data_IF_989033740399
#
_entry.id   IF_989033740399
#
_cell.length_a   1.000
_cell.length_b   1.000
_cell.length_c   1.000
_cell.angle_alpha   90.00
_cell.angle_beta   90.00
_cell.angle_gamma   90.00
#
_symmetry.space_group_name_H-M   'P 1'
#
loop_
_entity.id
_entity.type
_entity.pdbx_description
1 polymer ?
#
# COMPACT_ATOMS: atom_id res chain seq x y z
N UNK A 1 13.21 6.80 28.46
CA UNK A 1 11.84 6.41 28.71
C UNK A 1 11.65 7.00 27.26
N UNK A 2 10.42 6.29 26.38
CA UNK A 2 10.33 6.41 25.20
C UNK A 2 8.99 7.54 24.85
N UNK A 3 9.16 8.19 24.20
CA UNK A 3 7.89 9.32 24.34
C UNK A 3 6.31 9.04 24.10
N UNK A 4 5.64 9.92 24.31
CA UNK A 4 4.51 9.23 24.41
C UNK A 4 4.06 9.28 22.50
N UNK A 5 2.78 8.35 23.02
CA UNK A 5 2.41 8.22 21.26
C UNK A 5 1.58 9.63 20.75
N UNK A 6 1.75 9.93 19.69
CA UNK A 6 1.23 10.94 19.00
C UNK A 6 1.78 12.48 19.22
N UNK A 7 2.72 12.15 20.41
CA UNK A 7 3.54 13.42 21.02
C UNK A 7 4.42 13.77 19.58
N UNK A 8 5.16 15.11 19.95
CA UNK A 8 5.92 15.97 19.56
C UNK A 8 7.39 15.33 19.14
N UNK A 9 7.78 14.67 20.25
CA UNK A 9 8.94 14.39 20.33
C UNK A 9 9.11 12.84 19.84
N UNK A 10 8.17 11.78 19.23
CA UNK A 10 7.36 10.40 19.15
C UNK A 10 7.67 10.92 17.74
N UNK A 11 6.61 11.93 16.78
CA UNK A 11 7.14 12.23 15.58
C UNK A 11 8.39 12.91 15.03
N UNK A 12 8.76 13.98 16.00
CA UNK A 12 10.48 14.44 15.70
C UNK A 12 11.60 12.65 15.40
N UNK A 13 11.05 11.92 15.95
CA UNK A 13 11.88 10.97 15.69
C UNK A 13 11.30 9.93 14.67
N UNK A 14 10.19 9.59 14.47
CA UNK A 14 9.53 8.73 13.32
C UNK A 14 10.06 9.80 12.00
N UNK A 15 10.43 11.00 11.87
CA UNK A 15 10.99 12.31 10.67
C UNK A 15 12.24 11.92 10.19
N UNK A 16 13.44 11.56 11.64
CA UNK A 16 14.63 10.83 11.76
C UNK A 16 14.68 9.69 11.44
N UNK A 17 13.91 8.65 11.01
CA UNK A 17 13.12 7.47 11.03
C UNK A 17 13.66 6.26 11.27
N UNK A 18 12.98 5.56 11.75
CA UNK A 18 12.87 4.27 12.60
C UNK A 18 14.01 3.24 12.40
N UNK A 19 14.72 2.98 13.34
CA UNK A 19 15.95 1.67 12.44
C UNK A 19 14.87 0.31 12.46
N UNK A 20 15.33 -0.43 10.91
CA UNK A 20 14.68 -1.27 10.69
C UNK A 20 14.82 -2.26 11.82
N UNK A 21 15.08 -3.02 12.84
CA UNK A 21 14.30 -3.86 13.40
C UNK A 21 13.45 -3.37 14.44
N UNK A 22 13.26 -2.59 14.20
CA UNK A 22 12.51 -1.40 15.35
C UNK A 22 10.72 -1.18 14.60
N UNK A 23 10.83 -1.22 13.47
CA UNK A 23 9.90 -0.51 12.18
C UNK A 23 8.31 -1.41 12.90
N UNK A 24 8.21 -3.06 12.72
CA UNK A 24 7.23 -3.21 13.12
C UNK A 24 6.68 -2.92 14.24
N UNK A 25 7.15 -2.97 15.29
CA UNK A 25 6.66 -2.96 16.79
C UNK A 25 6.44 -0.83 16.36
N UNK A 26 7.49 0.02 16.34
CA UNK A 26 6.81 1.33 16.33
C UNK A 26 5.96 1.32 15.43
N UNK A 27 5.27 1.25 14.06
CA UNK A 27 4.14 1.30 13.42
C UNK A 27 3.35 0.52 13.84
N UNK A 28 3.47 -0.54 14.94
CA UNK A 28 1.88 -1.42 15.34
C UNK A 28 1.64 -0.32 16.37
N UNK A 29 2.57 0.00 17.12
CA UNK A 29 2.14 1.60 18.58
C UNK A 29 1.48 2.89 17.84
N UNK A 30 2.00 2.74 16.69
CA UNK A 30 1.98 4.71 15.89
C UNK A 30 0.61 4.34 15.36
N UNK A 31 -0.02 3.47 14.51
CA UNK A 31 -0.73 2.79 13.97
C UNK A 31 -2.02 2.80 15.27
N UNK A 32 -1.73 2.01 16.43
CA UNK A 32 -2.52 1.69 17.71
C UNK A 32 -3.12 -0.16 17.17
N UNK A 33 -2.56 -0.39 15.95
CA UNK A 33 -2.67 -1.97 15.96
C UNK A 33 -2.36 -3.08 16.44
N UNK A 34 -3.00 -3.56 16.20
CA UNK A 34 -2.85 -4.93 16.98
C UNK A 34 -4.78 -5.26 17.66
N UNK A 35 -4.84 -6.92 17.76
CA UNK A 35 -5.69 -6.80 17.99
C UNK A 35 -5.76 -8.60 19.63
N UNK A 36 -6.83 -8.94 19.76
CA UNK A 36 -6.66 -9.64 20.62
C UNK A 36 -5.99 -11.38 19.89
N UNK A 37 -4.99 -11.83 20.68
CA UNK A 37 -4.30 -13.04 20.20
C UNK A 37 -5.66 -14.02 19.58
N UNK A 38 -5.13 -14.76 17.90
CA UNK A 38 -6.40 -15.58 17.55
C UNK A 38 -7.57 -14.99 16.25
N UNK A 39 -7.20 -13.65 16.38
CA UNK A 39 -8.27 -12.58 15.65
C UNK A 39 -7.88 -13.15 14.51
N UNK A 40 -6.53 -13.21 13.95
CA UNK A 40 -5.74 -12.72 12.51
C UNK A 40 -6.12 -14.33 12.04
N UNK A 41 -6.03 -15.18 12.94
CA UNK A 41 -6.37 -16.71 12.73
C UNK A 41 -7.73 -17.09 12.04
N UNK A 42 -8.42 -16.64 13.23
CA UNK A 42 -10.15 -16.84 12.72
C UNK A 42 -10.37 -15.95 11.11
N UNK A 43 -9.81 -14.84 10.94
CA UNK A 43 -9.81 -14.21 9.98
C UNK A 43 -9.51 -14.93 8.55
N UNK A 44 -8.45 -15.67 8.88
CA UNK A 44 -7.57 -16.35 7.61
C UNK A 44 -8.25 -17.48 7.74
N UNK A 45 -9.16 -18.44 8.66
CA UNK A 45 -9.88 -19.59 8.21
C UNK A 45 -11.55 -19.09 7.83
N UNK A 46 -11.56 -18.27 8.09
CA UNK A 46 -13.06 -17.30 7.84
C UNK A 46 -13.17 -17.22 6.37
N UNK A 47 -12.09 -16.39 5.70
CA UNK A 47 -11.34 -16.11 4.38
C UNK A 47 -11.02 -17.35 3.28
N UNK A 48 -10.56 -18.57 4.16
CA UNK A 48 -9.94 -19.25 3.10
C UNK A 48 -11.42 -20.22 3.18
N UNK A 49 -12.33 -20.36 3.89
CA UNK A 49 -13.80 -21.22 3.57
C UNK A 49 -15.06 -20.56 2.26
N UNK A 50 -14.63 -19.11 3.05
CA UNK A 50 -15.26 -18.47 1.64
C UNK A 50 -14.86 -18.40 0.30
N UNK A 51 -13.49 -18.60 0.26
CA UNK A 51 -13.25 -18.96 -1.02
C UNK A 51 -13.28 -19.88 -1.62
N UNK A 52 -13.26 -21.21 -0.57
CA UNK A 52 -13.76 -22.08 -0.93
C UNK A 52 -15.28 -22.25 -1.59
N UNK A 53 -15.87 -22.26 -0.97
CA UNK A 53 -17.27 -22.05 -1.16
C UNK A 53 -17.91 -21.38 -2.11
N UNK A 54 -16.82 -20.25 -2.70
CA UNK A 54 -17.15 -19.44 -3.81
C UNK A 54 -17.04 -20.40 -4.59
N UNK A 55 -15.53 -20.72 -4.67
CA UNK A 55 -15.07 -21.84 -5.99
C UNK A 55 -16.10 -23.22 -5.90
N UNK A 56 -16.87 -23.92 -5.16
CA UNK A 56 -17.75 -24.76 -5.26
C UNK A 56 -19.50 -24.07 -6.37
N UNK A 57 -19.61 -22.36 -5.67
CA UNK A 57 -20.62 -21.97 -6.35
C UNK A 57 -20.11 -21.63 -7.76
N UNK A 58 -19.38 -21.39 -8.24
CA UNK A 58 -18.77 -20.72 -9.71
C UNK A 58 -18.54 -22.49 -10.15
N UNK A 59 -18.38 -23.71 -10.21
CA UNK A 59 -17.94 -24.73 -10.44
C UNK A 59 -19.35 -25.29 -10.92
N UNK A 60 -20.21 -25.16 -10.01
CA UNK A 60 -21.62 -25.58 -10.02
C UNK A 60 -22.85 -24.79 -10.99
N UNK A 61 -22.28 -23.22 -10.87
CA UNK A 61 -22.78 -23.03 -12.27
C UNK A 61 -22.49 -22.95 -13.22
N UNK A 62 -21.11 -22.99 -13.55
CA UNK A 62 -20.42 -23.76 -14.93
C UNK A 62 -20.70 -24.58 -15.54
N UNK A 63 -21.42 -25.78 -14.38
CA UNK A 63 -21.97 -27.15 -14.97
C UNK A 63 -23.46 -26.74 -15.34
N UNK A 64 -23.94 -26.14 -14.64
CA UNK A 64 -25.66 -25.89 -15.54
C UNK A 64 -25.20 -24.69 -16.27
N UNK A 65 -24.59 -24.08 -16.65
CA UNK A 65 -24.87 -23.34 -18.03
C UNK A 65 -24.51 -24.35 -18.84
N UNK A 66 -23.31 -25.03 -19.12
CA UNK A 66 -23.46 -26.20 -19.73
C UNK A 66 -24.43 -26.95 -20.54
N UNK A 67 -25.65 -27.29 -19.68
CA UNK A 67 -26.87 -27.85 -19.77
C UNK A 67 -27.91 -26.99 -20.75
N UNK A 68 -27.73 -25.52 -19.86
CA UNK A 68 -29.18 -24.81 -20.58
C UNK A 68 -28.67 -24.42 -21.57
N UNK A 69 -29.17 -24.50 -23.01
CA UNK A 69 -29.23 -23.77 -24.32
C UNK A 69 -30.27 -22.45 -24.14
N UNK A 70 -30.29 -21.73 -23.22
CA UNK A 70 -31.06 -20.74 -22.98
C UNK A 70 -30.17 -19.47 -22.67
N UNK A 71 -30.25 -18.14 -23.40
CA UNK A 71 -28.82 -16.85 -23.43
C UNK A 71 -29.64 -16.60 -21.91
N UNK A 72 -28.48 -15.88 -21.98
CA UNK A 72 -28.17 -15.38 -20.21
C UNK A 72 -29.43 -13.93 -20.11
N UNK A 73 -30.03 -14.45 -18.99
CA UNK A 73 -31.14 -13.22 -18.61
C UNK A 73 -30.38 -11.59 -17.86
N UNK A 74 -30.08 -11.06 -18.06
CA UNK A 74 -29.74 -9.55 -17.48
C UNK A 74 -29.68 -9.31 -16.35
N UNK A 75 -28.56 -8.82 -15.85
CA UNK A 75 -28.56 -8.13 -14.44
C UNK A 75 -27.81 -8.01 -13.50
N UNK A 76 -27.63 -9.55 -13.21
CA UNK A 76 -26.03 -9.54 -12.09
C UNK A 76 -24.99 -9.92 -12.22
N UNK A 77 -23.86 -8.23 -12.04
CA UNK A 77 -23.00 -8.77 -12.50
C UNK A 77 -22.13 -9.54 -11.64
N UNK A 78 -21.25 -10.45 -12.33
CA UNK A 78 -20.54 -11.42 -11.53
C UNK A 78 -20.07 -11.29 -10.70
N UNK A 79 -20.11 -11.43 -9.08
CA UNK A 79 -19.60 -11.12 -7.95
C UNK A 79 -18.51 -10.85 -8.05
N UNK A 80 -17.51 -9.91 -7.41
CA UNK A 80 -15.57 -9.98 -7.50
C UNK A 80 -15.61 -11.16 -6.40
N UNK A 81 -14.87 -11.71 -7.50
CA UNK A 81 -14.16 -12.89 -6.81
C UNK A 81 -13.00 -12.39 -5.96
N UNK A 82 -13.00 -11.57 -5.16
CA UNK A 82 -11.90 -10.98 -4.20
C UNK A 82 -10.42 -12.01 -4.14
N UNK A 83 -11.08 -13.52 -4.66
CA UNK A 83 -9.41 -14.17 -4.32
C UNK A 83 -8.78 -14.32 -5.95
N UNK A 84 -9.82 -14.31 -6.63
CA UNK A 84 -9.10 -14.67 -8.17
C UNK A 84 -8.19 -12.80 -8.89
N UNK A 85 -8.99 -11.80 -7.45
CA UNK A 85 -8.11 -10.47 -8.11
C UNK A 85 -6.80 -10.42 -7.23
N UNK A 86 -7.14 -11.39 -6.28
CA UNK A 86 -5.51 -11.40 -5.21
C UNK A 86 -4.45 -11.94 -5.80
N UNK A 87 -5.14 -13.45 -6.41
CA UNK A 87 -4.42 -14.35 -7.47
C UNK A 87 -3.58 -13.91 -8.87
N UNK A 88 -4.59 -13.12 -9.37
CA UNK A 88 -3.72 -12.15 -10.65
C UNK A 88 -2.81 -11.40 -10.34
N UNK A 89 -2.37 -10.47 -9.40
CA UNK A 89 -1.74 -9.73 -8.12
C UNK A 89 -0.53 -10.05 -7.96
N UNK A 90 -0.98 -11.48 -7.23
CA UNK A 90 0.41 -12.09 -6.56
C UNK A 90 1.77 -12.48 -7.48
N UNK A 91 1.28 -13.32 -8.81
CA UNK A 91 2.84 -13.14 -9.65
C UNK A 91 3.40 -11.84 -10.20
N UNK A 92 2.49 -10.70 -10.03
CA UNK A 92 3.21 -9.30 -10.22
C UNK A 92 3.65 -8.27 -9.44
N UNK A 93 3.58 -9.08 -8.17
CA UNK A 93 3.60 -8.30 -7.34
C UNK A 93 5.59 -8.76 -6.67
N UNK A 94 6.67 -7.55 -6.46
CA UNK A 94 7.97 -7.90 -6.87
C UNK A 94 8.31 -9.54 -7.34
N UNK A 95 8.10 -9.45 -8.55
CA UNK A 95 8.46 -10.75 -9.09
C UNK A 95 9.91 -11.19 -9.26
N UNK A 96 11.22 -10.11 -8.81
CA UNK A 96 12.23 -10.38 -8.74
C UNK A 96 13.01 -10.76 -7.27
N UNK A 97 11.81 -10.39 -6.37
CA UNK A 97 12.29 -10.56 -4.79
C UNK A 97 11.81 -12.06 -4.60
N UNK A 98 13.50 -12.84 -4.00
CA UNK A 98 13.35 -14.02 -4.02
C UNK A 98 12.56 -14.56 -3.14
N UNK A 99 12.13 -14.25 -1.90
CA UNK A 99 11.28 -14.71 -0.99
C UNK A 99 9.90 -14.10 -1.40
N UNK A 100 9.25 -13.25 -1.87
CA UNK A 100 8.34 -12.36 -2.54
C UNK A 100 7.69 -13.48 -3.20
N UNK A 101 8.43 -13.98 -4.39
CA UNK A 101 8.07 -14.83 -5.85
C UNK A 101 8.34 -16.04 -4.91
N UNK A 102 8.51 -16.44 -4.21
CA UNK A 102 8.23 -18.12 -3.34
C UNK A 102 7.38 -18.65 -3.43
N UNK A 103 7.18 -20.46 -2.83
CA UNK A 103 5.79 -20.85 -2.62
C UNK A 103 5.40 -19.66 -1.47
N UNK A 104 6.20 -19.94 -0.41
CA UNK A 104 6.08 -19.49 1.07
C UNK A 104 5.41 -17.80 0.91
N UNK A 105 6.01 -17.03 0.52
CA UNK A 105 6.22 -15.87 -0.02
C UNK A 105 4.50 -15.01 -1.08
N UNK A 106 4.72 -16.09 -1.68
CA UNK A 106 2.94 -15.84 -2.15
C UNK A 106 2.05 -16.08 -1.71
N UNK A 107 2.08 -17.68 -0.54
CA UNK A 107 1.46 -17.86 0.23
C UNK A 107 0.73 -17.07 1.52
N UNK A 108 1.82 -16.42 2.02
CA UNK A 108 1.62 -15.67 2.98
C UNK A 108 0.86 -14.13 2.76
N UNK A 109 1.39 -14.13 1.74
CA UNK A 109 0.78 -12.45 0.78
C UNK A 109 -0.70 -12.79 0.42
N UNK A 110 -0.76 -14.47 0.06
CA UNK A 110 -2.39 -14.36 -0.08
C UNK A 110 -3.24 -14.21 0.83
N UNK A 111 -2.72 -15.29 2.02
CA UNK A 111 -3.23 -15.35 3.67
C UNK A 111 -3.93 -13.63 4.27
N UNK A 112 -2.79 -12.44 4.40
CA UNK A 112 -2.83 -11.32 4.27
C UNK A 112 -4.11 -10.70 3.98
N UNK A 113 -3.69 -10.63 2.08
CA UNK A 113 -4.97 -9.91 1.53
C UNK A 113 -6.34 -10.39 1.93
N UNK A 114 -6.42 -11.81 1.40
CA UNK A 114 -7.53 -12.56 1.56
C UNK A 114 -8.27 -11.91 3.15
N UNK A 115 -7.31 -12.11 4.54
CA UNK A 115 -7.31 -11.68 6.20
C UNK A 115 -8.16 -10.08 5.75
N UNK A 116 -7.73 -9.64 4.92
CA UNK A 116 -8.07 -7.99 5.08
C UNK A 116 -9.66 -7.84 4.26
N UNK A 117 -9.32 -8.02 3.32
CA UNK A 117 -10.77 -8.23 2.47
C UNK A 117 -11.95 -8.74 3.30
N UNK A 118 -11.88 -9.89 3.78
CA UNK A 118 -13.05 -10.63 4.86
C UNK A 118 -13.41 -9.61 6.24
N UNK A 119 -12.02 -8.97 6.56
CA UNK A 119 -12.17 -7.75 7.90
C UNK A 119 -12.33 -6.80 7.30
N UNK A 120 -12.62 -6.41 6.08
CA UNK A 120 -13.00 -5.02 5.69
C UNK A 120 -14.34 -5.22 4.34
N UNK A 121 -14.95 -5.94 4.66
CA UNK A 121 -15.77 -6.59 3.07
C UNK A 121 -16.60 -5.31 2.57
N UNK A 122 -16.46 -3.87 2.86
CA UNK A 122 -17.10 -2.63 2.21
C UNK A 122 -15.66 -2.55 1.24
N UNK A 123 -13.99 -2.35 1.48
CA UNK A 123 -12.89 -2.47 1.13
C UNK A 123 -12.98 -3.46 0.15
N UNK A 124 -13.05 -4.80 0.56
CA UNK A 124 -12.60 -6.14 -0.04
C UNK A 124 -11.29 -5.85 -0.27
N UNK A 125 -10.81 -5.87 -1.44
CA UNK A 125 -9.67 -6.44 -2.43
C UNK A 125 -9.22 -4.36 -3.10
N UNK A 126 -8.49 -4.00 -3.20
CA UNK A 126 -8.00 -2.89 -4.22
C UNK A 126 -7.08 -3.23 -4.52
N UNK A 127 -6.80 -3.37 -6.19
CA UNK A 127 -5.60 -3.48 -6.77
C UNK A 127 -4.57 -2.43 -6.16
N UNK A 128 -2.91 -2.59 -5.64
CA UNK A 128 -2.22 -1.92 -5.23
C UNK A 128 -2.02 -2.22 -3.63
N UNK A 129 -3.27 -2.64 -2.70
CA UNK A 129 -2.99 -3.39 -2.05
C UNK A 129 -1.77 -4.42 -1.44
N UNK A 130 -1.86 -4.92 -2.35
CA UNK A 130 -0.54 -6.24 -2.78
C UNK A 130 0.83 -6.33 -2.92
N UNK A 131 0.80 -4.99 -3.08
CA UNK A 131 2.13 -4.19 -2.71
C UNK A 131 2.53 -3.50 -1.59
N UNK A 132 1.74 -3.43 -0.63
CA UNK A 132 1.77 -2.41 0.28
C UNK A 132 2.10 -3.43 1.25
N UNK A 133 1.07 -4.70 0.99
CA UNK A 133 1.51 -6.03 2.43
C UNK A 133 2.35 -6.75 1.86
N UNK A 134 2.84 -6.84 0.70
CA UNK A 134 4.20 -8.02 0.34
C UNK A 134 5.52 -6.93 0.99
N UNK A 135 5.30 -5.50 1.32
CA UNK A 135 6.57 -4.85 1.95
C UNK A 135 6.30 -4.98 3.40
N UNK A 136 5.39 -4.82 3.44
CA UNK A 136 4.98 -5.03 5.08
C UNK A 136 5.35 -6.48 5.41
N UNK A 137 4.89 -7.35 5.07
CA UNK A 137 5.76 -8.76 4.96
C UNK A 137 7.23 -8.76 5.36
N UNK A 138 7.64 -8.20 4.24
CA UNK A 138 9.19 -8.29 4.38
C UNK A 138 9.83 -7.53 5.69
N UNK A 139 8.91 -6.26 6.04
CA UNK A 139 9.48 -5.45 7.10
C UNK A 139 9.18 -6.16 8.47
N UNK A 140 8.05 -6.84 8.28
CA UNK A 140 7.49 -7.85 9.73
C UNK A 140 8.44 -9.28 9.89
N UNK A 141 8.67 -10.01 8.59
CA UNK A 141 9.57 -11.42 8.64
C UNK A 141 11.18 -10.92 9.29
N UNK A 142 11.76 -9.49 8.78
CA UNK A 142 13.15 -9.10 9.28
C UNK A 142 13.46 -8.81 10.52
N UNK A 143 12.31 -8.45 11.60
CA UNK A 143 12.62 -7.84 12.57
C UNK A 143 12.58 -8.68 13.28
N UNK A 144 14.22 -9.30 13.54
CA UNK A 144 15.01 -10.02 14.70
C UNK A 144 14.66 -10.11 15.57
N UNK A 145 14.20 -11.21 16.50
CA UNK A 145 14.08 -11.20 17.76
C UNK A 145 14.98 -10.49 18.80
N UNK A 146 14.44 -9.57 19.44
CA UNK A 146 15.28 -8.31 20.37
C UNK A 146 15.94 -9.54 21.23
N UNK A 147 17.19 -9.18 21.59
CA UNK A 147 18.38 -9.71 22.10
C UNK A 147 18.62 -9.28 23.63
N UNK A 148 17.71 -8.75 23.95
CA UNK A 148 16.63 -8.37 25.51
C UNK A 148 15.68 -10.00 25.66
N UNK A 149 15.97 -10.93 25.97
CA UNK A 149 15.28 -11.71 26.43
C UNK A 149 14.02 -11.84 27.52
N UNK A 150 13.28 -10.71 27.24
CA UNK A 150 12.02 -10.81 27.44
C UNK A 150 11.09 -11.72 26.26
N UNK A 151 10.67 -13.04 27.24
CA UNK A 151 10.17 -14.03 25.85
C UNK A 151 8.90 -13.21 25.53
N UNK A 152 8.96 -13.27 24.34
CA UNK A 152 7.59 -13.36 23.54
C UNK A 152 7.36 -14.67 22.67
N UNK A 153 6.04 -15.27 23.55
CA UNK A 153 6.24 -16.82 22.97
C UNK A 153 5.39 -16.76 21.65
N UNK A 154 5.96 -17.89 20.81
CA UNK A 154 5.44 -18.40 19.54
C UNK A 154 6.14 -17.91 18.50
N UNK A 155 7.16 -18.68 17.56
CA UNK A 155 7.92 -18.11 16.07
C UNK A 155 6.03 -18.64 15.06
N UNK A 156 6.44 -17.61 14.21
CA UNK A 156 5.58 -18.13 12.88
C UNK A 156 4.69 -17.19 12.69
N UNK A 157 3.77 -17.04 12.93
CA UNK A 157 2.48 -16.28 13.28
C UNK A 157 2.53 -14.37 13.03
N UNK A 158 3.73 -13.86 13.87
CA UNK A 158 3.33 -12.62 14.69
C UNK A 158 4.13 -11.84 13.30
N UNK A 159 4.56 -12.32 12.36
CA UNK A 159 4.93 -11.24 10.95
C UNK A 159 4.12 -11.01 10.03
N UNK A 160 3.10 -11.94 9.54
CA UNK A 160 2.01 -12.41 9.19
C UNK A 160 1.02 -11.40 9.24
N UNK A 161 0.69 -11.32 10.94
CA UNK A 161 -0.37 -10.89 11.64
C UNK A 161 -0.30 -9.63 12.22
N UNK A 162 1.40 -9.05 12.45
CA UNK A 162 1.40 -7.48 12.17
C UNK A 162 1.33 -7.13 10.67
N UNK A 163 1.55 -8.11 10.10
CA UNK A 163 1.46 -7.31 8.46
C UNK A 163 0.46 -6.78 7.91
N UNK A 164 -0.73 -7.80 8.72
CA UNK A 164 -2.03 -7.20 8.41
C UNK A 164 -2.79 -6.58 9.44
N UNK A 165 -2.05 -6.04 10.33
CA UNK A 165 -3.06 -5.27 11.11
C UNK A 165 -2.47 -4.19 10.86
N UNK A 166 -1.10 -3.75 10.39
CA UNK A 166 -0.79 -2.85 9.48
C UNK A 166 -0.92 -2.07 8.37
N UNK A 167 -1.68 -3.34 7.56
CA UNK A 167 -2.44 -3.14 6.05
C UNK A 167 -3.93 -2.56 6.58
N UNK A 168 -4.45 -3.41 7.50
CA UNK A 168 -5.65 -2.78 8.07
C UNK A 168 -5.77 -1.78 9.01
N UNK A 169 -4.58 -1.07 9.43
CA UNK A 169 -4.11 0.30 10.11
C UNK A 169 -4.38 1.75 9.04
N UNK A 170 -3.71 1.16 7.97
CA UNK A 170 -3.31 1.84 6.83
C UNK A 170 -4.71 2.30 6.10
N UNK A 171 -5.12 1.37 6.33
CA UNK A 171 -6.37 1.43 4.91
C UNK A 171 -7.77 2.20 5.56
N UNK A 172 -8.01 2.00 7.04
CA UNK A 172 -9.08 2.12 7.90
C UNK A 172 -8.39 3.98 9.00
N UNK A 173 -7.36 3.87 8.90
CA UNK A 173 -6.81 5.01 10.22
C UNK A 173 -5.81 6.09 9.86
N UNK A 174 -4.93 5.53 8.93
CA UNK A 174 -4.02 6.09 8.64
C UNK A 174 -3.93 6.66 6.94
N UNK A 175 -4.46 6.18 5.94
CA UNK A 175 -4.57 7.12 4.79
C UNK A 175 -6.28 7.55 4.97
N UNK A 176 -6.23 8.50 4.30
CA UNK A 176 -7.95 9.08 3.83
C UNK A 176 -8.93 8.00 3.91
N UNK A 177 -10.22 8.16 4.01
CA UNK A 177 -11.43 7.34 4.11
C UNK A 177 -11.53 7.09 2.40
N UNK A 178 -12.34 5.94 2.11
CA UNK A 178 -12.57 5.73 0.78
C UNK A 178 -11.67 5.86 -0.18
N UNK A 179 -10.13 6.12 0.20
CA UNK A 179 -8.85 6.06 -1.09
C UNK A 179 -9.24 4.20 -1.50
N UNK A 180 -9.64 3.27 -0.86
CA UNK A 180 -9.60 1.72 -1.47
C UNK A 180 -11.19 1.58 -2.03
N UNK A 181 -11.86 2.60 -1.53
CA UNK A 181 -13.44 1.96 -1.65
C UNK A 181 -13.74 2.06 -3.15
N UNK A 182 -15.17 1.70 -3.25
CA UNK A 182 -15.87 1.38 -4.69
C UNK A 182 -15.32 2.69 -5.51
N UNK A 183 -15.23 2.46 -6.58
CA UNK A 183 -14.84 3.83 -7.38
C UNK A 183 -13.96 4.66 -7.38
N UNK A 184 -12.83 4.42 -6.36
CA UNK A 184 -11.55 4.98 -6.27
C UNK A 184 -12.01 6.29 -5.78
N UNK A 185 -13.57 7.11 -5.14
CA UNK A 185 -13.49 8.06 -4.67
C UNK A 185 -12.28 8.84 -3.84
N UNK A 186 -11.86 8.30 -3.10
CA UNK A 186 -10.85 8.95 -1.96
C UNK A 186 -9.50 8.81 -2.67
N UNK A 187 -9.60 8.34 -3.20
CA UNK A 187 -8.36 8.41 -4.45
C UNK A 187 -8.40 9.60 -5.22
N UNK A 188 -9.60 9.62 -5.97
CA UNK A 188 -9.76 11.08 -6.93
C UNK A 188 -9.46 12.23 -6.15
N UNK A 189 -10.50 12.35 -4.82
CA UNK A 189 -10.02 13.45 -4.37
C UNK A 189 -8.58 13.69 -3.92
N UNK A 190 -7.63 13.12 -3.35
CA UNK A 190 -6.54 12.69 -3.18
C UNK A 190 -5.88 13.50 -4.28
N UNK A 191 -6.43 12.58 -5.39
CA UNK A 191 -5.15 13.00 -6.80
C UNK A 191 -5.65 14.93 -7.15
N UNK A 192 -6.73 15.05 -6.78
CA UNK A 192 -7.13 16.63 -7.19
C UNK A 192 -6.45 17.67 -6.34
N UNK A 193 -6.48 17.11 -4.89
CA UNK A 193 -5.52 17.98 -3.89
C UNK A 193 -4.34 18.18 -4.22
N UNK A 194 -3.55 17.01 -4.92
CA UNK A 194 -2.09 17.06 -5.37
C UNK A 194 -2.12 17.96 -6.78
N UNK A 195 -2.94 17.60 -7.21
CA UNK A 195 -2.73 18.51 -8.71
C UNK A 195 -3.11 19.56 -8.28
N UNK A 196 -3.92 20.74 -7.33
CA UNK A 196 -3.92 21.92 -7.06
C UNK A 196 -2.83 22.22 -6.15
N UNK A 197 -2.54 21.35 -5.12
CA UNK A 197 -0.56 22.10 -4.64
C UNK A 197 -0.06 21.82 -5.72
N UNK A 198 0.28 21.25 -6.61
CA UNK A 198 0.95 20.95 -7.70
C UNK A 198 0.89 22.77 -8.24
N UNK A 199 0.00 23.30 -8.66
CA UNK A 199 -0.20 24.28 -9.11
C UNK A 199 0.07 25.56 -7.96
N UNK A 200 -0.06 25.32 -6.78
CA UNK A 200 0.13 26.17 -5.97
C UNK A 200 1.61 26.56 -5.50
N UNK A 201 2.24 25.30 -5.65
CA UNK A 201 3.44 25.64 -4.49
C UNK A 201 4.79 25.20 -5.96
N UNK A 202 4.65 24.37 -7.37
CA UNK A 202 5.38 24.36 -8.21
C UNK A 202 4.84 24.95 -9.74
N UNK A 203 4.26 25.89 -9.98
CA UNK A 203 3.36 26.95 -10.78
C UNK A 203 4.00 26.38 -12.44
N UNK A 204 5.38 26.84 -12.42
CA UNK A 204 5.85 27.03 -13.67
C UNK A 204 6.02 24.76 -13.81
N UNK A 205 6.25 23.89 -13.16
CA UNK A 205 6.18 22.91 -13.59
C UNK A 205 4.84 22.45 -14.12
N UNK A 206 3.47 22.90 -13.07
CA UNK A 206 2.44 22.63 -13.38
C UNK A 206 2.08 23.18 -14.91
N UNK A 207 2.27 24.21 -15.12
CA UNK A 207 2.29 24.76 -16.35
C UNK A 207 2.49 24.04 -17.59
N UNK A 208 3.79 23.50 -17.20
CA UNK A 208 4.79 22.44 -18.61
C UNK A 208 3.71 21.23 -18.34
N UNK A 209 3.31 20.77 -17.99
CA UNK A 209 2.90 19.23 -17.83
C UNK A 209 1.05 19.83 -17.93
N UNK A 210 0.80 20.93 -17.80
CA UNK A 210 -0.94 21.51 -18.31
C UNK A 210 -0.50 21.55 -20.45
N UNK A 211 0.50 22.27 -20.77
CA UNK A 211 1.20 22.35 -21.81
C UNK A 211 1.13 20.91 -22.92
N UNK A 212 1.81 19.93 -22.31
CA UNK A 212 2.36 19.13 -22.79
C UNK A 212 1.00 17.99 -22.33
N UNK A 213 -0.26 18.25 -22.08
CA UNK A 213 -1.28 17.56 -21.64
C UNK A 213 -0.90 16.19 -20.63
N UNK A 214 0.34 16.08 -19.89
CA UNK A 214 0.30 14.86 -18.95
C UNK A 214 -0.56 15.36 -17.86
N UNK A 215 -1.36 14.19 -17.70
CA UNK A 215 -2.41 14.19 -16.47
C UNK A 215 -1.72 13.38 -15.49
N UNK A 216 -1.36 14.11 -14.22
CA UNK A 216 -0.40 14.05 -13.31
C UNK A 216 -1.45 12.58 -11.89
N UNK A 217 -3.08 12.76 -12.46
CA UNK A 217 -3.43 11.55 -11.85
C UNK A 217 -2.90 10.33 -12.55
N UNK A 218 -2.51 10.07 -14.27
CA UNK A 218 -1.86 8.75 -14.38
C UNK A 218 -0.41 8.82 -13.68
N UNK A 219 0.29 9.85 -13.49
CA UNK A 219 1.87 9.66 -12.60
C UNK A 219 2.06 9.14 -11.45
N UNK A 220 0.72 9.67 -10.58
CA UNK A 220 0.67 9.73 -8.87
C UNK A 220 -0.06 8.68 -8.37
N UNK A 221 -0.96 8.24 -9.03
CA UNK A 221 -1.98 7.01 -8.62
C UNK A 221 -2.05 5.78 -7.91
N UNK A 222 0.08 5.10 -8.53
CA UNK A 222 0.25 4.50 -7.58
C UNK A 222 0.74 4.90 -6.14
N UNK A 223 1.24 6.30 -6.05
CA UNK A 223 2.08 6.53 -5.09
C UNK A 223 0.84 6.12 -3.87
N UNK A 224 -0.09 7.02 -3.74
CA UNK A 224 -1.08 7.19 -3.12
C UNK A 224 -2.09 5.43 -2.72
N UNK A 225 -2.31 4.83 -3.89
CA UNK A 225 -2.85 3.34 -4.07
C UNK A 225 -1.62 2.46 -3.00
N UNK A 226 -0.21 2.57 -3.68
CA UNK A 226 0.35 1.86 -3.12
C UNK A 226 1.13 2.25 -2.20
N UNK A 227 1.00 3.65 -1.48
CA UNK A 227 2.03 4.21 -0.51
C UNK A 227 3.66 4.26 -0.80
N UNK A 228 3.77 4.32 -2.16
CA UNK A 228 4.64 4.68 -2.74
C UNK A 228 5.74 3.08 -3.04
N UNK A 229 5.12 2.27 -2.09
CA UNK A 229 5.92 0.85 -2.49
C UNK A 229 6.25 0.51 -4.10
N UNK A 230 5.44 0.60 -5.09
CA UNK A 230 5.95 0.55 -6.39
C UNK A 230 6.83 1.14 -7.21
N UNK A 231 7.00 2.37 -6.54
CA UNK A 231 7.96 3.62 -7.08
C UNK A 231 9.15 3.76 -6.71
N UNK A 232 9.14 3.97 -5.11
CA UNK A 232 10.36 4.09 -4.57
C UNK A 232 11.21 3.20 -4.49
N UNK A 233 12.92 3.10 -3.90
CA UNK A 233 13.74 1.91 -3.50
C UNK A 233 12.77 1.63 -2.07
N UNK A 234 12.63 0.41 -1.38
CA UNK A 234 11.96 -0.45 -0.27
C UNK A 234 12.36 0.54 1.17
N UNK A 235 14.11 1.15 1.15
CA UNK A 235 14.38 1.52 2.64
C UNK A 235 13.68 2.86 2.27
N UNK A 236 13.71 3.33 0.78
CA UNK A 236 12.95 5.06 0.55
C UNK A 236 11.26 4.99 0.86
N UNK A 237 10.82 3.88 0.67
CA UNK A 237 9.28 3.50 1.73
C UNK A 237 9.34 3.57 2.41
N UNK A 238 9.91 2.65 3.27
CA UNK A 238 10.05 2.46 4.63
C UNK A 238 10.27 3.72 5.12
N UNK A 239 11.39 4.42 4.94
CA UNK A 239 11.31 6.17 5.44
C UNK A 239 9.96 6.55 5.67
N UNK A 240 9.20 6.69 3.98
CA UNK A 240 8.03 7.45 4.31
C UNK A 240 6.94 7.42 4.62
N UNK A 241 6.79 5.70 5.05
CA UNK A 241 6.05 4.81 6.21
C UNK A 241 6.27 5.08 7.85
N UNK A 242 7.28 5.53 8.31
CA UNK A 242 8.24 5.73 9.33
C UNK A 242 7.35 7.16 9.50
N UNK A 243 7.38 8.12 8.85
CA UNK A 243 6.56 9.18 8.75
C UNK A 243 4.81 8.96 8.62
N UNK A 244 4.67 8.11 7.60
CA UNK A 244 2.99 8.29 7.34
C UNK A 244 2.26 7.52 8.67
N UNK A 245 3.02 6.69 8.98
CA UNK A 245 1.89 5.84 10.47
C UNK A 245 2.16 6.90 11.76
N UNK A 246 2.71 7.87 11.56
CA UNK A 246 3.33 8.88 12.75
C UNK A 246 2.22 9.99 12.16
N UNK A 247 2.05 10.46 11.19
CA UNK A 247 1.62 11.66 11.06
C UNK A 247 0.12 11.67 10.03
N UNK A 248 0.40 10.59 9.27
CA UNK A 248 -1.05 10.08 8.62
C UNK A 248 -0.78 10.40 7.16
N UNK A 249 -1.77 10.42 6.17
CA UNK A 249 -1.94 10.38 4.99
C UNK A 249 -1.51 11.74 4.25
N UNK A 250 -1.37 13.16 5.10
CA UNK A 250 -0.62 14.16 4.48
C UNK A 250 1.01 14.10 4.40
N UNK A 251 1.29 13.07 4.82
CA UNK A 251 2.45 12.24 4.11
C UNK A 251 2.80 12.25 3.34
N UNK A 252 2.34 12.05 2.00
CA UNK A 252 2.20 11.14 1.02
C UNK A 252 1.70 12.33 -0.07
N UNK A 253 1.52 13.16 0.24
CA UNK A 253 1.35 14.39 -0.18
C UNK A 253 2.64 15.21 -0.38
N UNK A 254 3.29 15.24 0.98
CA UNK A 254 4.46 15.60 0.83
C UNK A 254 5.73 15.81 0.34
N UNK A 255 5.59 13.85 0.01
CA UNK A 255 6.72 13.16 -0.42
C UNK A 255 6.21 13.38 -2.06
N UNK A 256 5.36 13.13 -2.30
CA UNK A 256 4.97 13.62 -4.08
C UNK A 256 5.52 15.21 -4.69
N UNK A 257 5.09 16.43 -3.61
CA UNK A 257 5.44 17.41 -4.09
C UNK A 257 7.00 17.35 -4.10
N UNK A 258 8.03 16.68 -3.07
CA UNK A 258 9.32 16.48 -2.78
C UNK A 258 9.64 16.22 -4.28
N UNK A 259 8.80 14.44 -4.44
CA UNK A 259 9.45 13.66 -5.85
C UNK A 259 9.10 14.99 -6.94
N UNK A 260 8.11 15.47 -7.18
CA UNK A 260 8.13 16.94 -8.23
C UNK A 260 8.65 17.58 -8.44
N UNK A 261 9.58 18.06 -7.12
CA UNK A 261 10.34 19.55 -6.95
C UNK A 261 12.13 18.97 -7.65
N UNK A 262 11.94 17.98 -6.71
CA UNK A 262 13.30 17.27 -7.31
C UNK A 262 13.78 16.66 -8.63
N UNK A 263 12.64 16.52 -9.25
CA UNK A 263 12.62 16.16 -10.73
C UNK A 263 12.28 16.95 -11.60
N UNK A 264 12.06 18.29 -11.19
CA UNK A 264 11.64 19.48 -11.60
C UNK A 264 12.68 19.55 -13.34
N UNK A 265 13.45 19.92 -12.90
CA UNK A 265 14.50 20.44 -13.94
C UNK A 265 14.40 19.46 -15.45
N UNK A 266 14.30 17.59 -14.85
CA UNK A 266 14.03 16.68 -16.05
C UNK A 266 12.96 16.92 -16.50
N UNK A 267 11.54 16.92 -16.01
CA UNK A 267 10.01 17.25 -16.36
C UNK A 267 9.94 18.34 -17.68
N UNK A 268 10.44 20.04 -16.94
CA UNK A 268 10.24 20.53 -17.39
C UNK A 268 11.22 20.63 -19.02
N UNK A 269 12.18 19.74 -19.06
CA UNK A 269 13.05 19.26 -20.62
C UNK A 269 11.72 18.03 -21.07
N UNK A 270 11.22 17.81 -20.63
CA UNK A 270 10.25 16.54 -21.27
C UNK A 270 9.75 17.73 -22.54
N UNK A 271 9.62 16.73 -23.57
CA UNK A 271 8.71 17.35 -24.66
C UNK A 271 7.37 16.70 -24.84
N UNK A 272 6.86 16.03 -23.91
CA UNK A 272 5.54 15.02 -24.55
C UNK A 272 5.16 14.79 -23.29
N UNK A 273 4.18 14.06 -22.61
CA UNK A 273 3.70 13.59 -21.31
C UNK A 273 4.10 11.87 -21.38
N UNK A 274 4.43 11.12 -22.28
CA UNK A 274 5.00 10.12 -22.42
C UNK A 274 6.53 10.00 -21.46
N UNK A 275 7.50 11.05 -22.30
CA UNK A 275 8.89 11.71 -21.66
C UNK A 275 8.42 12.24 -20.21
N UNK A 276 7.91 13.11 -19.95
CA UNK A 276 7.40 13.46 -18.75
C UNK A 276 7.12 11.80 -17.54
N UNK A 277 6.55 11.23 -18.54
CA UNK A 277 6.12 9.75 -17.15
C UNK A 277 7.54 8.74 -17.00
N UNK A 278 7.96 8.56 -18.10
CA UNK A 278 9.22 8.03 -18.05
C UNK A 278 10.27 8.56 -17.28
N UNK A 279 10.83 10.07 -17.27
CA UNK A 279 11.84 10.80 -16.46
C UNK A 279 11.52 10.79 -14.88
N UNK A 280 9.95 10.79 -14.38
CA UNK A 280 9.38 10.96 -13.68
C UNK A 280 9.67 9.32 -12.78
N UNK A 281 9.11 8.04 -13.08
CA UNK A 281 9.66 7.17 -12.75
C UNK A 281 10.95 6.70 -12.49
N UNK A 282 11.91 6.77 -13.66
CA UNK A 282 13.11 6.75 -13.92
C UNK A 282 13.92 7.36 -12.24
N UNK A 283 13.41 8.85 -11.84
CA UNK A 283 13.80 9.27 -10.60
C UNK A 283 13.30 8.77 -9.74
N UNK A 284 11.79 8.63 -9.47
CA UNK A 284 11.79 7.68 -8.32
C UNK A 284 12.30 6.28 -8.18
N UNK A 285 12.53 5.73 -8.76
CA UNK A 285 13.57 4.31 -8.50
C UNK A 285 15.05 4.62 -8.56
N UNK A 286 15.35 5.94 -8.40
CA UNK A 286 16.53 6.21 -7.76
C UNK A 286 16.63 7.05 -7.35
N UNK A 287 15.69 7.58 -6.21
CA UNK A 287 15.57 7.76 -5.48
C UNK A 287 15.81 6.81 -4.09
N UNK A 288 17.22 6.67 -3.64
CA UNK A 288 17.35 6.02 -2.93
C UNK A 288 17.78 6.94 -1.53
N UNK A 289 18.20 8.48 -1.36
CA UNK A 289 18.21 9.22 -0.36
C UNK A 289 17.09 10.11 0.21
N UNK A 290 16.51 8.72 1.15
CA UNK A 290 15.44 9.20 1.76
C UNK A 290 15.38 10.50 2.82
N UNK A 291 16.85 10.83 3.52
CA UNK A 291 16.93 12.31 4.33
C UNK A 291 17.12 13.31 3.61
N UNK A 292 17.31 13.10 2.21
CA UNK A 292 17.13 14.15 0.95
C UNK A 292 15.48 14.60 0.76
N UNK A 293 15.22 13.75 0.63
CA UNK A 293 13.27 13.66 0.42
C UNK A 293 12.31 14.25 1.69
N UNK A 294 13.33 13.91 3.08
CA UNK A 294 12.85 14.23 4.45
C UNK A 294 13.16 15.74 4.41
N UNK A 295 14.21 16.38 3.80
CA UNK A 295 14.76 17.67 4.07
C UNK A 295 13.92 18.34 3.33
N UNK A 296 13.29 18.18 1.67
CA UNK A 296 12.65 19.03 0.88
C UNK A 296 11.03 19.11 0.94
N UNK A 297 10.88 18.48 2.39
CA UNK A 297 9.43 18.48 2.78
C UNK A 297 9.37 19.68 3.50
N UNK A 298 8.76 20.91 3.11
CA UNK A 298 8.52 22.34 4.19
C UNK A 298 7.51 21.67 4.80
N UNK A 299 7.61 22.62 6.00
CA UNK A 299 7.23 22.50 7.68
C UNK A 299 5.59 22.40 7.22
#
# INVERSE_FOLDING_TARGET
>A
PAPARGSRAWKERARKGVPPPLRMHAWLDAAGAGAAPGEYEALVERAERQDEEEEEEAASAASAATTSTSAPVDGAAPRRRVAREIANDLARTFPSHAWVASDEGQEALRRVLLAAAAHNPRVGYCQGMNFVAALLLLVCRGAAPSADGFTVPSASVHGEEAAFWLLSALVERVQYDDLYAEHLLGCQVELRVLEGLLHDKLPRLAEHLDAIKCDLKTLATDWFLCAFARSLPAETTCRVWDALYAEGGKVLFRVALALLADAEDALLAAPGAGEAYVALRAHCAASHDADALGAALPA
#
